data_IF_576252959985
#
_entry.id   IF_576252959985
#
_cell.length_a   1.000
_cell.length_b   1.000
_cell.length_c   1.000
_cell.angle_alpha   90.00
_cell.angle_beta   90.00
_cell.angle_gamma   90.00
#
_symmetry.space_group_name_H-M   'P 1'
#
loop_
_entity.id
_entity.type
_entity.pdbx_description
1 polymer ?
#
# COMPACT_ATOMS: atom_id res chain seq x y z
N UNK A 1 -0.29 -20.06 -13.94
CA UNK A 1 0.10 -18.85 -13.53
C UNK A 1 -1.00 -18.52 -12.50
N UNK A 2 -2.16 -17.53 -13.11
CA UNK A 2 -3.18 -17.40 -12.58
C UNK A 2 -4.49 -18.74 -11.84
N UNK A 3 -4.15 -19.92 -12.57
CA UNK A 3 -4.80 -20.65 -12.11
C UNK A 3 -4.21 -21.43 -10.94
N UNK A 4 -3.13 -21.30 -10.67
CA UNK A 4 -2.37 -21.94 -9.57
C UNK A 4 -3.13 -20.79 -8.24
N UNK A 5 -3.35 -20.02 -8.35
CA UNK A 5 -3.75 -18.97 -7.21
C UNK A 5 -4.95 -19.22 -6.80
N UNK A 6 -5.81 -20.13 -7.53
CA UNK A 6 -7.13 -21.10 -6.51
C UNK A 6 -7.10 -22.49 -6.10
N UNK A 7 -5.13 -22.62 -6.12
CA UNK A 7 -5.44 -23.41 -4.88
C UNK A 7 -4.27 -23.58 -3.75
N UNK A 8 -4.56 -24.21 -3.04
CA UNK A 8 -3.63 -23.64 -2.09
C UNK A 8 -1.78 -24.13 -2.61
N UNK A 9 -1.05 -23.59 -1.24
CA UNK A 9 0.56 -23.55 -1.98
C UNK A 9 0.69 -25.09 -1.66
N UNK A 10 1.62 -25.40 -2.34
CA UNK A 10 2.14 -27.27 -2.69
C UNK A 10 2.89 -27.58 -0.47
N UNK A 11 1.94 -28.31 -0.33
CA UNK A 11 2.81 -29.32 0.98
C UNK A 11 4.48 -29.47 0.85
N UNK A 12 4.74 -30.11 -0.84
CA UNK A 12 5.66 -30.83 -1.29
C UNK A 12 7.36 -29.74 -1.48
N UNK A 13 7.84 -29.87 -0.35
CA UNK A 13 9.25 -29.11 0.01
C UNK A 13 9.56 -29.14 -1.73
N UNK A 14 10.16 -30.05 -2.44
CA UNK A 14 10.71 -30.34 -3.97
C UNK A 14 9.46 -29.60 -4.91
N UNK A 15 8.10 -29.58 -4.88
CA UNK A 15 7.46 -28.93 -6.00
C UNK A 15 6.90 -27.54 -5.20
N UNK A 16 7.31 -27.13 -4.50
CA UNK A 16 7.61 -25.82 -3.71
C UNK A 16 8.62 -25.19 -4.40
N UNK A 17 9.86 -25.64 -3.98
CA UNK A 17 11.32 -24.96 -4.46
C UNK A 17 11.55 -25.37 -5.88
N UNK A 18 10.99 -26.03 -6.96
CA UNK A 18 10.69 -25.77 -8.13
C UNK A 18 9.93 -24.68 -8.73
N UNK A 19 8.94 -24.54 -8.02
CA UNK A 19 8.15 -23.65 -8.11
C UNK A 19 8.63 -22.13 -7.92
N UNK A 20 9.59 -21.89 -6.83
CA UNK A 20 9.71 -20.62 -6.60
C UNK A 20 11.44 -20.41 -7.52
N UNK A 21 11.90 -21.39 -8.13
CA UNK A 21 12.82 -21.14 -9.12
C UNK A 21 12.26 -20.68 -10.58
N UNK A 22 10.97 -21.37 -10.73
CA UNK A 22 10.39 -21.01 -12.09
C UNK A 22 10.09 -19.51 -11.78
N UNK A 23 9.45 -18.83 -10.50
CA UNK A 23 9.14 -17.56 -10.75
C UNK A 23 10.14 -16.36 -10.30
N UNK A 24 11.52 -17.56 -9.64
CA UNK A 24 12.52 -16.20 -9.50
C UNK A 24 13.12 -16.10 -10.95
N UNK A 25 12.99 -17.10 -11.88
CA UNK A 25 13.29 -16.68 -13.55
C UNK A 25 12.61 -16.07 -14.16
N UNK A 26 11.78 -15.84 -13.99
CA UNK A 26 10.51 -14.88 -14.27
C UNK A 26 10.85 -13.04 -13.92
N UNK A 27 11.24 -13.37 -12.50
CA UNK A 27 11.83 -11.75 -12.06
C UNK A 27 13.08 -11.71 -12.95
N UNK A 28 14.01 -12.30 -12.96
CA UNK A 28 15.40 -12.35 -13.38
C UNK A 28 14.86 -11.73 -15.38
N UNK A 29 14.34 -12.16 -15.57
CA UNK A 29 13.73 -12.32 -17.48
C UNK A 29 12.67 -10.90 -17.36
N UNK A 30 12.43 -10.49 -16.51
CA UNK A 30 11.73 -8.95 -16.15
C UNK A 30 12.65 -8.16 -16.31
N UNK A 31 13.93 -8.01 -16.03
CA UNK A 31 15.18 -7.00 -15.73
C UNK A 31 15.41 -7.00 -17.28
N UNK A 32 15.68 -7.73 -18.05
CA UNK A 32 16.17 -7.58 -19.46
C UNK A 32 15.64 -6.59 -19.75
N UNK A 33 16.74 -6.03 -20.41
CA UNK A 33 15.82 -4.75 -21.52
C UNK A 33 15.06 -5.74 -22.93
N UNK A 34 13.90 -4.94 -22.93
CA UNK A 34 12.99 -5.54 -24.42
C UNK A 34 13.85 -6.30 -25.52
N UNK A 35 13.67 -6.90 -26.07
CA UNK A 35 14.11 -7.49 -26.99
C UNK A 35 13.74 -6.55 -28.25
N UNK A 36 12.52 -6.27 -27.95
CA UNK A 36 11.44 -5.15 -28.92
C UNK A 36 10.94 -4.38 -28.85
N UNK A 37 11.17 -3.00 -29.81
CA UNK A 37 10.59 -2.06 -29.14
C UNK A 37 9.09 -1.86 -29.40
N UNK A 38 8.41 -3.10 -29.66
CA UNK A 38 6.82 -3.41 -30.01
C UNK A 38 6.37 -2.92 -28.56
N UNK A 39 5.29 -2.23 -28.39
CA UNK A 39 4.18 -1.96 -27.03
C UNK A 39 3.82 -3.15 -26.57
N UNK A 40 3.34 -4.45 -27.26
CA UNK A 40 2.45 -4.92 -27.43
C UNK A 40 3.63 -6.83 -26.76
N UNK A 41 4.93 -6.42 -26.57
CA UNK A 41 5.83 -7.55 -26.22
C UNK A 41 6.11 -6.59 -24.40
N UNK A 42 6.02 -5.13 -24.67
CA UNK A 42 6.03 -5.29 -23.27
C UNK A 42 5.04 -5.27 -22.17
N UNK A 43 3.87 -4.91 -22.66
CA UNK A 43 2.38 -5.43 -21.96
C UNK A 43 2.52 -6.89 -21.53
N UNK A 44 2.87 -8.06 -23.01
CA UNK A 44 2.80 -9.34 -22.47
C UNK A 44 3.91 -9.35 -21.63
N UNK A 45 5.10 -8.70 -20.93
CA UNK A 45 6.17 -9.38 -20.24
C UNK A 45 5.76 -8.42 -19.32
N UNK A 46 4.82 -7.59 -18.91
CA UNK A 46 4.57 -7.15 -17.64
C UNK A 46 3.02 -8.07 -17.35
N UNK A 47 2.25 -7.89 -18.32
CA UNK A 47 1.35 -9.14 -17.48
C UNK A 47 1.83 -10.55 -16.96
N UNK A 48 2.95 -11.16 -17.50
CA UNK A 48 3.17 -12.18 -16.85
C UNK A 48 3.99 -12.21 -15.36
N UNK A 49 4.83 -10.66 -15.22
CA UNK A 49 5.79 -9.95 -14.35
C UNK A 49 4.56 -10.15 -13.06
N UNK A 50 3.30 -9.36 -13.33
CA UNK A 50 2.37 -9.09 -12.41
C UNK A 50 1.66 -10.56 -11.88
N UNK A 51 1.36 -11.44 -13.12
CA UNK A 51 0.67 -12.80 -12.43
C UNK A 51 1.76 -13.91 -11.40
N UNK A 52 2.81 -13.47 -11.84
CA UNK A 52 4.40 -13.84 -11.27
C UNK A 52 4.29 -13.40 -9.82
N UNK A 53 4.33 -11.88 -9.51
CA UNK A 53 4.23 -11.55 -8.62
C UNK A 53 3.05 -12.17 -7.45
N UNK A 54 1.46 -12.38 -8.15
CA UNK A 54 0.53 -12.08 -7.54
C UNK A 54 0.55 -13.87 -6.74
N UNK A 55 1.11 -14.70 -7.63
CA UNK A 55 1.66 -15.88 -7.53
C UNK A 55 2.68 -16.56 -6.14
N UNK A 56 3.90 -15.27 -6.31
CA UNK A 56 4.82 -15.43 -5.20
C UNK A 56 3.91 -15.02 -4.13
N UNK A 57 3.03 -13.92 -4.14
CA UNK A 57 1.98 -13.35 -2.76
C UNK A 57 1.13 -14.14 -1.97
N UNK A 58 0.58 -15.35 -3.07
CA UNK A 58 -0.50 -16.28 -2.75
C UNK A 58 0.01 -17.12 -2.10
N UNK A 59 1.28 -17.50 -2.84
CA UNK A 59 1.77 -18.43 -2.26
C UNK A 59 2.73 -18.65 -0.81
N UNK A 60 2.95 -17.31 -0.17
CA UNK A 60 3.69 -16.78 1.25
C UNK A 60 5.25 -17.22 0.57
N UNK A 61 5.90 -16.69 -0.45
CA UNK A 61 7.22 -17.27 -0.92
C UNK A 61 7.99 -17.22 -0.22
N UNK A 62 9.24 -17.55 -0.36
CA UNK A 62 10.14 -17.07 0.89
C UNK A 62 10.81 -16.06 0.53
N UNK A 63 11.32 -15.21 1.35
CA UNK A 63 11.32 -13.69 2.01
C UNK A 63 12.33 -13.19 1.13
N UNK A 64 13.27 -13.68 0.39
CA UNK A 64 14.11 -12.94 -0.81
C UNK A 64 13.31 -12.85 -1.83
N UNK A 65 12.58 -13.63 -2.16
CA UNK A 65 11.22 -13.54 -3.25
C UNK A 65 10.14 -12.39 -3.49
N UNK A 66 9.71 -12.34 -1.77
CA UNK A 66 8.76 -10.91 -1.69
C UNK A 66 9.57 -9.79 -1.66
N UNK A 67 10.58 -9.91 -1.35
CA UNK A 67 11.34 -8.68 -1.53
C UNK A 67 12.25 -8.39 -2.84
N UNK A 68 12.37 -9.14 -3.19
CA UNK A 68 12.22 -8.85 -5.16
C UNK A 68 11.54 -8.47 -5.95
N UNK A 69 9.76 -8.79 -5.33
CA UNK A 69 8.82 -8.87 -6.31
C UNK A 69 8.60 -7.58 -5.47
N UNK A 70 8.84 -6.42 -4.60
CA UNK A 70 8.02 -5.55 -4.02
C UNK A 70 9.69 -3.98 -4.79
N UNK A 71 10.35 -4.70 -4.67
CA UNK A 71 11.37 -4.21 -5.85
C UNK A 71 10.95 -3.66 -7.22
N UNK A 72 10.71 -4.96 -7.74
CA UNK A 72 10.39 -5.01 -9.17
C UNK A 72 8.75 -3.87 -9.38
N UNK A 73 7.96 -3.82 -8.43
CA UNK A 73 6.74 -3.09 -8.43
C UNK A 73 7.00 -2.00 -7.65
N UNK A 74 8.35 -1.65 -7.36
CA UNK A 74 8.69 -0.59 -7.06
C UNK A 74 9.29 0.37 -8.10
N UNK A 75 9.54 0.00 -9.36
CA UNK A 75 10.19 0.69 -10.91
C UNK A 75 9.01 0.43 -11.38
N UNK A 76 7.83 -0.05 -11.22
CA UNK A 76 6.15 0.97 -12.11
C UNK A 76 5.52 1.60 -10.97
N UNK A 77 5.94 1.99 -9.97
CA UNK A 77 4.78 3.49 -9.27
C UNK A 77 5.25 4.73 -9.88
N UNK A 78 6.62 4.96 -10.69
CA UNK A 78 6.51 5.97 -11.21
C UNK A 78 6.38 5.95 -12.85
N UNK A 79 6.03 4.48 -12.84
CA UNK A 79 5.55 3.94 -14.45
C UNK A 79 4.75 5.02 -15.69
N UNK A 80 4.95 5.98 -16.65
CA UNK A 80 4.52 6.70 -17.34
C UNK A 80 2.52 5.93 -17.09
N UNK A 81 2.19 4.87 -17.71
CA UNK A 81 0.98 3.75 -17.27
C UNK A 81 0.06 3.97 -16.44
N UNK A 82 -0.97 4.43 -16.32
CA UNK A 82 -1.92 4.42 -15.26
C UNK A 82 -2.42 3.29 -14.70
N UNK A 83 -2.20 2.16 -15.55
CA UNK A 83 -3.00 0.57 -15.25
C UNK A 83 -1.89 0.58 -14.33
N UNK A 84 -0.45 0.44 -15.27
CA UNK A 84 1.06 -0.08 -14.15
C UNK A 84 0.95 0.54 -13.04
N UNK A 85 1.14 1.81 -12.59
CA UNK A 85 0.59 2.66 -11.38
C UNK A 85 -0.45 1.74 -10.43
N UNK A 86 -1.14 1.64 -11.06
CA UNK A 86 -2.25 1.17 -10.28
C UNK A 86 -2.41 -0.53 -10.03
N UNK A 87 -1.66 -1.02 -10.40
CA UNK A 87 -1.65 -2.13 -10.26
C UNK A 87 -0.10 -2.72 -9.25
N UNK A 88 0.39 -2.08 -9.47
CA UNK A 88 2.14 -1.74 -8.29
C UNK A 88 1.64 -1.48 -7.27
N UNK A 89 1.02 -0.58 -6.75
CA UNK A 89 0.25 0.05 -5.15
C UNK A 89 -0.51 -0.86 -4.67
N UNK A 90 -1.37 -1.55 -5.54
CA UNK A 90 -2.38 -2.58 -5.40
C UNK A 90 -1.48 -3.80 -4.94
N UNK A 91 -0.63 -4.47 -5.94
CA UNK A 91 -0.02 -5.59 -5.50
C UNK A 91 1.41 -5.14 -4.16
N UNK A 92 1.39 -4.12 -3.91
CA UNK A 92 2.02 -3.89 -3.09
C UNK A 92 1.79 -3.37 -1.56
N UNK A 93 0.18 -3.17 -1.75
CA UNK A 93 -1.08 -3.70 -0.39
C UNK A 93 -0.84 -4.55 0.00
N UNK A 94 -0.68 -5.73 -0.33
CA UNK A 94 -0.80 -7.33 -0.19
C UNK A 94 0.70 -7.08 0.54
N UNK A 95 1.65 -6.86 -0.36
CA UNK A 95 3.22 -7.32 0.20
C UNK A 95 3.13 -6.53 1.60
N UNK A 96 2.80 -5.35 2.39
CA UNK A 96 2.61 -4.59 3.02
C UNK A 96 2.16 -5.10 4.46
N UNK A 97 1.22 -6.55 4.50
CA UNK A 97 0.81 -7.36 5.06
C UNK A 97 1.90 -8.28 5.20
N UNK A 98 2.98 -9.11 4.93
CA UNK A 98 3.37 -9.74 5.42
C UNK A 98 4.68 -9.01 6.20
N UNK A 99 4.92 -9.36 7.19
CA UNK A 99 6.29 -9.29 8.03
C UNK A 99 7.49 -9.17 7.17
N UNK A 100 7.94 -9.96 6.13
CA UNK A 100 9.30 -10.37 5.89
C UNK A 100 9.05 -9.22 4.39
N UNK A 101 8.35 -8.40 3.80
CA UNK A 101 8.44 -7.72 3.10
C UNK A 101 7.80 -5.91 3.30
N UNK A 102 7.18 -6.26 4.92
CA UNK A 102 7.26 -5.02 5.14
C UNK A 102 8.01 -3.63 5.13
N UNK A 103 9.17 -3.96 5.68
CA UNK A 103 10.26 -3.19 5.53
C UNK A 103 10.59 -2.58 4.10
N UNK A 104 10.78 -3.42 2.89
CA UNK A 104 10.80 -3.27 1.22
C UNK A 104 9.88 -2.56 0.88
N UNK A 105 8.59 -2.60 1.43
CA UNK A 105 7.31 -1.61 1.29
C UNK A 105 8.19 -0.23 1.60
N UNK A 106 7.95 -0.22 3.01
CA UNK A 106 8.27 1.16 3.44
C UNK A 106 9.53 1.99 2.75
N UNK A 107 10.52 1.01 1.97
CA UNK A 107 10.89 1.90 1.29
C UNK A 107 10.67 2.80 0.38
N UNK A 108 9.45 2.78 0.19
CA UNK A 108 8.97 3.18 -1.50
C UNK A 108 7.87 4.39 -0.93
N UNK A 109 7.85 4.60 0.62
CA UNK A 109 6.92 5.40 1.14
C UNK A 109 6.80 7.11 0.75
N UNK A 110 7.67 7.47 0.12
CA UNK A 110 8.07 9.12 -0.63
C UNK A 110 7.72 8.94 -1.76
N UNK A 111 8.03 8.08 -2.44
CA UNK A 111 6.99 7.87 -3.66
C UNK A 111 6.16 7.56 -4.03
N UNK A 112 5.24 7.37 -2.59
CA UNK A 112 3.64 6.91 -2.83
C UNK A 112 3.00 7.81 -2.06
N UNK A 113 3.75 8.66 -1.26
CA UNK A 113 3.29 9.97 -0.99
C UNK A 113 2.91 11.10 -2.31
N UNK A 114 4.05 10.66 -3.01
CA UNK A 114 4.35 11.72 -3.67
C UNK A 114 3.25 11.76 -4.93
N UNK A 115 3.07 9.94 -5.68
CA UNK A 115 1.79 9.52 -6.23
C UNK A 115 0.46 10.18 -5.55
N UNK A 116 0.50 10.04 -4.00
CA UNK A 116 -1.09 10.71 -3.80
C UNK A 116 -1.26 12.21 -4.09
N UNK A 117 0.06 12.97 -4.02
CA UNK A 117 -0.45 14.29 -4.26
C UNK A 117 -0.15 14.79 -5.50
N UNK A 118 0.42 14.34 -6.74
CA UNK A 118 0.38 14.64 -8.15
C UNK A 118 -0.22 13.53 -9.06
N UNK A 119 -0.96 12.44 -8.54
CA UNK A 119 -1.71 11.36 -9.39
C UNK A 119 -2.57 12.15 -9.91
N UNK A 120 -3.33 11.68 -11.30
CA UNK A 120 -4.30 12.57 -11.69
C UNK A 120 -5.41 11.69 -11.56
N UNK A 121 -5.28 10.66 -11.76
CA UNK A 121 -6.46 9.31 -11.86
C UNK A 121 -6.81 9.64 -9.92
N UNK A 122 -8.03 9.42 -10.03
CA UNK A 122 -8.56 8.68 -8.41
C UNK A 122 -8.78 7.74 -8.24
N UNK A 123 -8.19 6.79 -8.81
CA UNK A 123 -8.49 5.30 -8.10
C UNK A 123 -6.90 4.97 -8.14
N UNK A 124 -5.88 5.69 -8.49
CA UNK A 124 -4.25 5.16 -8.21
C UNK A 124 -4.47 6.27 -6.89
N UNK A 125 -4.42 7.35 -6.94
CA UNK A 125 -4.46 8.16 -5.51
C UNK A 125 -5.26 7.35 -4.11
N UNK A 126 -6.22 6.30 -4.67
CA UNK A 126 -7.59 5.68 -3.44
C UNK A 126 -6.16 4.76 -2.93
N UNK A 127 -5.60 4.05 -4.43
CA UNK A 127 -4.90 2.68 -4.13
C UNK A 127 -3.43 3.47 -3.24
N UNK A 128 -2.82 4.66 -3.70
CA UNK A 128 -1.76 5.22 -2.49
C UNK A 128 -2.02 5.64 -1.50
N UNK A 129 -3.29 5.90 -1.16
CA UNK A 129 -3.96 5.70 0.71
C UNK A 129 -4.13 4.45 1.52
N UNK A 130 -4.33 3.61 0.30
CA UNK A 130 -4.69 2.05 0.65
C UNK A 130 -3.22 1.49 1.37
N UNK A 131 -1.78 1.81 0.54
CA UNK A 131 -1.12 1.35 0.49
C UNK A 131 -0.05 2.33 1.78
N UNK A 132 -0.14 3.42 1.72
CA UNK A 132 0.11 4.02 3.07
C UNK A 132 -0.27 3.71 4.64
N UNK A 133 -1.55 3.62 4.26
CA UNK A 133 -2.48 2.58 5.57
C UNK A 133 -2.00 1.67 5.63
N UNK A 134 -1.61 0.92 4.72
CA UNK A 134 -0.78 -0.95 4.90
C UNK A 134 0.10 -0.71 5.32
N UNK A 135 1.25 -0.41 5.06
CA UNK A 135 2.60 0.65 5.35
C UNK A 135 2.74 1.09 6.43
N UNK A 136 1.73 1.74 7.20
CA UNK A 136 1.83 2.45 8.76
C UNK A 136 2.26 1.85 9.78
N UNK A 137 3.62 1.73 10.62
CA UNK A 137 3.71 1.11 11.71
C UNK A 137 3.71 2.77 13.02
N UNK A 138 4.57 2.08 13.55
CA UNK A 138 4.88 3.31 15.11
C UNK A 138 6.01 3.88 14.12
N UNK A 139 7.01 3.86 13.46
CA UNK A 139 8.10 4.12 13.43
C UNK A 139 7.83 5.59 12.67
N UNK A 140 6.47 5.59 11.41
CA UNK A 140 6.45 6.24 10.50
C UNK A 140 4.90 6.73 10.17
N UNK A 141 4.08 6.37 11.53
CA UNK A 141 2.54 7.26 11.54
C UNK A 141 2.33 8.18 11.95
N UNK A 142 3.31 9.40 12.41
CA UNK A 142 3.25 10.82 12.26
C UNK A 142 3.21 11.27 11.30
N UNK A 143 4.26 10.92 10.30
CA UNK A 143 4.33 11.33 8.58
C UNK A 143 3.39 11.21 7.75
N UNK A 144 3.03 9.60 8.00
CA UNK A 144 2.29 9.38 7.19
C UNK A 144 0.22 9.57 7.73
N UNK A 145 0.81 10.01 8.99
CA UNK A 145 -0.62 10.79 9.37
C UNK A 145 -0.86 12.13 8.64
N UNK A 146 0.36 12.72 9.06
CA UNK A 146 0.23 14.65 8.72
C UNK A 146 -0.09 14.23 6.99
N UNK A 147 0.62 13.73 6.15
CA UNK A 147 0.65 13.69 4.72
C UNK A 147 -1.11 13.39 4.59
N UNK A 148 -1.62 12.44 5.02
CA UNK A 148 -2.85 12.35 4.90
C UNK A 148 -3.69 13.41 5.04
N UNK A 149 -3.31 13.81 6.66
CA UNK A 149 -4.33 14.87 6.28
C UNK A 149 -3.98 16.51 5.21
N UNK A 150 -2.87 16.57 5.04
CA UNK A 150 -2.77 17.22 4.32
C UNK A 150 -3.40 17.21 3.15
N UNK A 151 -3.49 16.32 2.82
CA UNK A 151 -3.67 15.70 1.04
C UNK A 151 -5.66 16.05 1.65
N UNK A 152 -6.42 15.11 2.48
CA UNK A 152 -7.49 15.58 2.90
C UNK A 152 -8.39 16.80 2.90
N UNK A 153 -7.33 17.84 2.73
CA UNK A 153 -7.77 19.18 2.71
C UNK A 153 -8.31 19.48 1.11
N UNK A 154 -7.96 18.66 0.32
CA UNK A 154 -7.87 18.87 -1.75
C UNK A 154 -8.01 17.74 -1.91
N UNK A 155 -8.61 16.68 -1.11
CA UNK A 155 -8.93 15.12 -1.29
C UNK A 155 -10.65 15.06 -1.84
N UNK A 156 -10.37 14.41 -3.49
CA UNK A 156 -11.65 14.13 -3.87
C UNK A 156 -12.95 13.57 -3.12
N UNK A 157 -14.07 14.10 -3.11
CA UNK A 157 -15.26 13.84 -2.08
C UNK A 157 -15.14 12.19 -2.20
N UNK A 158 -14.92 11.03 -2.86
CA UNK A 158 -15.13 10.11 -3.29
C UNK A 158 -13.67 9.16 -2.60
N UNK A 159 -12.93 9.36 -1.83
CA UNK A 159 -11.87 9.35 -1.10
C UNK A 159 -12.21 10.07 0.42
N UNK A 160 -12.83 10.99 0.56
CA UNK A 160 -12.52 12.04 1.87
C UNK A 160 -13.41 10.70 3.12
N UNK A 161 -14.56 9.45 2.89
CA UNK A 161 -14.48 9.36 3.91
C UNK A 161 -13.86 8.30 4.59
N UNK A 162 -13.41 7.47 3.44
CA UNK A 162 -12.11 6.72 3.58
C UNK A 162 -11.42 6.86 3.99
N UNK A 163 -10.69 7.90 4.19
CA UNK A 163 -9.33 8.63 4.38
C UNK A 163 -9.36 9.11 5.79
N UNK A 164 -11.04 9.92 6.30
CA UNK A 164 -11.17 9.59 7.64
C UNK A 164 -11.32 8.78 8.14
N UNK A 165 -12.05 7.73 8.34
CA UNK A 165 -11.81 6.41 9.17
C UNK A 165 -10.25 6.21 9.33
N UNK A 166 -9.71 5.71 7.97
CA UNK A 166 -7.89 5.22 7.96
C UNK A 166 -7.33 6.43 8.69
N UNK A 167 -7.01 7.14 9.30
CA UNK A 167 -6.62 8.38 9.39
C UNK A 167 -7.01 8.15 11.53
N UNK A 168 -8.24 8.11 11.39
CA UNK A 168 -9.09 7.54 12.96
C UNK A 168 -8.30 6.71 13.77
N UNK A 169 -8.46 5.14 12.93
CA UNK A 169 -7.42 3.92 13.10
C UNK A 169 -6.46 4.18 13.34
N UNK A 170 -5.24 4.85 12.56
CA UNK A 170 -4.10 5.18 12.53
C UNK A 170 -3.47 5.49 13.89
N UNK A 171 -4.23 7.01 13.79
CA UNK A 171 -4.36 7.48 15.32
C UNK A 171 -4.49 7.12 16.39
N UNK A 172 -5.00 6.19 16.73
CA UNK A 172 -5.59 5.26 17.69
C UNK A 172 -4.83 4.05 17.75
N UNK A 173 -4.22 3.85 16.91
CA UNK A 173 -3.73 2.26 16.99
C UNK A 173 -2.22 2.49 17.08
N UNK A 174 -1.55 3.83 17.17
CA UNK A 174 -0.33 4.44 16.84
C UNK A 174 0.27 5.24 17.59
N UNK A 175 -0.84 6.15 18.49
CA UNK A 175 -0.83 7.23 19.49
C UNK A 175 0.45 6.70 20.46
N UNK A 176 1.53 8.05 20.29
CA UNK A 176 2.44 8.16 20.86
C UNK A 176 2.48 8.63 22.42
N UNK A 177 1.35 9.57 22.33
CA UNK A 177 0.76 10.56 23.44
C UNK A 177 -0.49 11.01 23.29
N UNK A 178 -1.24 11.20 24.39
CA UNK A 178 -2.76 11.82 23.73
C UNK A 178 -2.48 13.19 23.33
N UNK A 179 -1.82 13.95 23.40
CA UNK A 179 -1.52 15.68 22.96
C UNK A 179 -2.04 14.94 21.24
N UNK A 180 -0.79 14.18 20.70
CA UNK A 180 -0.54 14.10 19.20
C UNK A 180 -2.40 13.34 18.98
N UNK A 181 -2.71 12.62 19.74
CA UNK A 181 -3.85 12.05 19.41
C UNK A 181 -5.14 13.04 19.35
N UNK A 182 -5.02 13.80 20.17
CA UNK A 182 -6.09 14.64 19.80
C UNK A 182 -6.03 15.83 18.81
N UNK A 183 -4.79 16.02 18.57
CA UNK A 183 -4.55 17.25 17.69
C UNK A 183 -4.90 16.67 16.02
N UNK A 184 -4.26 15.64 16.39
CA UNK A 184 -4.74 14.56 15.15
C UNK A 184 -6.52 14.30 14.62
N UNK A 185 -7.16 14.24 15.89
CA UNK A 185 -8.67 14.16 16.23
C UNK A 185 -9.43 15.24 15.59
N UNK A 186 -8.95 16.49 16.55
CA UNK A 186 -9.14 17.92 16.10
C UNK A 186 -8.80 18.27 14.68
N UNK A 187 -8.10 17.71 14.29
CA UNK A 187 -7.67 18.59 12.69
C UNK A 187 -8.91 17.56 11.65
N UNK A 188 -8.95 16.34 12.21
CA UNK A 188 -10.27 15.54 11.60
C UNK A 188 -11.39 16.08 11.35
N UNK A 189 -11.82 16.66 12.73
CA UNK A 189 -13.32 17.18 12.70
C UNK A 189 -13.09 18.53 11.74
N UNK A 190 -12.19 19.43 11.98
CA UNK A 190 -11.95 20.22 11.48
C UNK A 190 -11.81 20.21 10.17
N UNK A 191 -11.42 19.59 9.11
CA UNK A 191 -11.18 18.84 7.63
C UNK A 191 -12.42 18.64 7.09
N UNK A 192 -12.94 17.58 7.74
CA UNK A 192 -14.09 16.55 7.49
C UNK A 192 -14.85 16.38 8.20
N UNK A 193 -15.22 17.22 9.08
CA UNK A 193 -16.51 16.82 10.49
C UNK A 193 -17.78 16.11 10.07
N UNK A 194 -18.04 16.24 8.60
CA UNK A 194 -18.97 16.13 8.34
C UNK A 194 -18.99 14.50 8.11
N UNK A 195 -17.94 13.91 7.62
CA UNK A 195 -17.71 12.54 7.83
C UNK A 195 -17.38 11.34 9.24
N UNK A 196 -16.50 12.19 9.91
CA UNK A 196 -16.23 11.59 11.22
C UNK A 196 -17.36 11.12 12.01
N UNK A 197 -17.19 10.28 12.48
CA UNK A 197 -18.46 9.01 13.14
C UNK A 197 -18.86 9.47 14.20
N UNK A 198 -19.98 9.29 14.94
CA UNK A 198 -20.68 9.81 16.17
C UNK A 198 -19.56 9.29 16.83
N UNK A 199 -19.43 7.98 16.68
CA UNK A 199 -18.33 7.27 17.78
C UNK A 199 -16.87 8.08 18.30
N UNK A 200 -16.29 8.60 17.12
CA UNK A 200 -15.43 9.17 17.34
C UNK A 200 -15.27 10.73 17.78
N UNK A 201 -16.40 11.30 17.66
CA UNK A 201 -16.85 12.11 18.19
C UNK A 201 -17.20 12.16 19.98
N UNK A 202 -17.49 11.28 20.34
CA UNK A 202 -17.67 10.63 21.40
C UNK A 202 -16.56 10.52 22.30
N UNK A 203 -15.46 9.30 21.82
CA UNK A 203 -14.07 9.73 22.41
C UNK A 203 -13.52 10.67 22.32
N UNK A 204 -13.90 11.47 21.30
CA UNK A 204 -12.82 13.16 22.23
C UNK A 204 -13.51 13.74 23.55
N UNK A 205 -14.97 13.62 23.26
CA UNK A 205 -15.73 13.95 24.80
C UNK A 205 -15.14 13.21 25.98
N UNK A 206 -14.78 12.36 25.44
CA UNK A 206 -14.22 11.69 27.00
C UNK A 206 -12.72 11.81 27.15
N UNK A 207 -11.88 12.08 26.37
CA UNK A 207 -10.69 12.24 26.36
C UNK A 207 -10.51 14.01 26.70
N UNK A 208 -11.53 14.98 26.16
CA UNK A 208 -11.30 16.44 26.95
C UNK A 208 -11.55 16.17 28.34
N UNK A 209 -12.58 15.74 28.96
CA UNK A 209 -13.04 15.26 29.94
C UNK A 209 -11.80 15.11 31.16
N UNK A 210 -10.67 14.03 30.34
CA UNK A 210 -9.93 13.36 31.02
C UNK A 210 -8.64 14.79 31.23
N UNK A 211 -8.73 15.70 30.04
CA UNK A 211 -7.42 16.72 30.18
C UNK A 211 -7.89 17.86 30.72
N UNK A 212 -9.02 18.59 30.99
CA UNK A 212 -9.48 19.44 31.48
C UNK A 212 -10.04 19.58 33.14
N UNK A 213 -10.03 18.34 33.46
CA UNK A 213 -10.55 17.75 35.01
C UNK A 213 -9.34 17.11 35.41
#
# INVERSE_FOLDING_TARGET
MRLLQNYPPPDDPGVRGRLNECLETILNKAQEPPKSKKVQHSNAKNAVLFEAISLIIHNDSEPNLLVRACNQLGQFLSHRETNLRYLALESMCLLATSEFSHEAVKKHQETVINALKTERDVSVRQRAVDLLYAMCDRTNSEDIVLEMLTYLETADYSIREEMVLKVAILAEKYATDYKWYVDVILNLIRLAGDYVSEEVRKKKICVLKVIIG
#
